data_IF_397524035056
#
_entry.id   IF_397524035056
#
_cell.length_a   1.000
_cell.length_b   1.000
_cell.length_c   1.000
_cell.angle_alpha   90.00
_cell.angle_beta   90.00
_cell.angle_gamma   90.00
#
_symmetry.space_group_name_H-M   'P 1'
#
loop_
_entity.id
_entity.type
_entity.pdbx_description
1 polymer ?
#
# COMPACT_ATOMS: atom_id res chain seq x y z
N UNK A 1 20.21 -1.62 -12.24
CA UNK A 1 19.01 -1.74 -12.35
C UNK A 1 17.96 -2.35 -10.57
N UNK A 2 17.16 -1.41 -10.02
CA UNK A 2 16.69 -2.24 -9.01
C UNK A 2 15.09 -2.26 -9.63
N UNK A 3 14.57 -3.73 -8.69
CA UNK A 3 13.55 -4.04 -9.48
C UNK A 3 12.69 -5.01 -7.76
N UNK A 4 11.32 -4.59 -7.73
CA UNK A 4 10.54 -5.21 -6.63
C UNK A 4 8.89 -5.62 -7.37
N UNK A 5 8.76 -6.60 -6.94
CA UNK A 5 7.36 -6.88 -7.23
C UNK A 5 6.38 -6.52 -6.05
N UNK A 6 4.78 -5.60 -6.19
CA UNK A 6 4.13 -4.69 -5.62
C UNK A 6 2.77 -4.68 -6.35
N UNK A 7 1.66 -5.16 -5.28
CA UNK A 7 0.43 -4.70 -5.91
C UNK A 7 0.15 -6.07 -7.11
N UNK A 8 0.97 -6.56 -7.26
CA UNK A 8 0.84 -8.07 -8.60
C UNK A 8 1.51 -7.14 -9.51
N UNK A 9 2.68 -5.76 -9.37
CA UNK A 9 3.02 -5.17 -10.76
C UNK A 9 4.60 -5.57 -10.62
N UNK A 10 4.96 -5.61 -11.55
CA UNK A 10 7.09 -5.39 -11.38
C UNK A 10 6.94 -4.26 -12.02
N UNK A 11 8.03 -3.47 -11.28
CA UNK A 11 8.34 -1.99 -10.79
C UNK A 11 9.79 -2.32 -10.71
N UNK A 12 10.60 -1.45 -11.86
CA UNK A 12 11.49 -1.09 -11.82
C UNK A 12 12.32 0.36 -11.63
N UNK A 13 13.25 0.24 -10.84
CA UNK A 13 13.64 1.67 -10.64
C UNK A 13 15.46 1.89 -11.29
N UNK A 14 15.58 3.25 -11.87
CA UNK A 14 16.55 3.65 -11.90
C UNK A 14 16.53 4.56 -11.35
N UNK A 15 17.80 5.10 -10.49
CA UNK A 15 17.84 6.26 -9.63
C UNK A 15 18.99 6.95 -9.87
N UNK A 16 19.51 7.74 -10.32
CA UNK A 16 20.49 8.41 -10.63
C UNK A 16 21.36 9.05 -9.08
N UNK A 17 20.87 9.01 -7.87
CA UNK A 17 20.96 10.02 -6.51
C UNK A 17 20.86 8.31 -5.74
N UNK A 18 21.82 8.60 -5.59
CA UNK A 18 22.20 7.26 -4.65
C UNK A 18 21.44 6.73 -3.46
N UNK A 19 21.07 8.47 -2.67
CA UNK A 19 20.64 8.57 -1.49
C UNK A 19 19.30 8.18 -1.43
N UNK A 20 18.69 8.98 -2.65
CA UNK A 20 17.01 8.52 -2.48
C UNK A 20 16.86 7.26 -3.13
N UNK A 21 17.65 6.11 -4.12
CA UNK A 21 17.40 5.13 -3.65
C UNK A 21 17.73 4.20 -2.47
N UNK A 22 18.79 4.78 -1.72
CA UNK A 22 18.63 3.94 -0.22
C UNK A 22 17.29 4.32 0.16
N UNK A 23 16.84 5.46 0.24
CA UNK A 23 15.83 5.98 1.00
C UNK A 23 14.39 5.38 0.30
N UNK A 24 14.36 4.82 -0.98
CA UNK A 24 13.55 3.97 -1.66
C UNK A 24 13.13 2.49 -1.39
N UNK A 25 14.75 1.73 -1.30
CA UNK A 25 14.99 1.00 -0.61
C UNK A 25 14.17 0.86 0.55
N UNK A 26 14.61 1.45 1.90
CA UNK A 26 13.80 1.42 3.07
C UNK A 26 12.50 1.77 2.94
N UNK A 27 11.81 2.00 1.82
CA UNK A 27 10.62 2.92 1.84
C UNK A 27 9.89 1.23 1.87
N UNK A 28 10.50 0.38 0.77
CA UNK A 28 9.82 -1.30 0.85
C UNK A 28 10.52 -2.08 1.55
N UNK A 29 10.85 -1.89 2.53
CA UNK A 29 11.55 -2.53 3.70
C UNK A 29 12.77 -3.36 3.63
N UNK A 30 13.56 -3.18 2.35
CA UNK A 30 14.83 -3.93 1.87
C UNK A 30 14.55 -4.81 0.85
N UNK A 31 13.60 -4.69 -0.05
CA UNK A 31 13.14 -5.52 -1.21
C UNK A 31 13.80 -5.02 -2.36
N UNK A 32 14.25 -4.06 -2.75
CA UNK A 32 15.11 -3.56 -3.89
C UNK A 32 15.76 -4.46 -4.10
N UNK A 33 15.97 -5.10 -5.45
CA UNK A 33 17.02 -6.56 -5.42
C UNK A 33 17.63 -5.51 -7.34
N UNK A 34 18.91 -5.93 -7.24
CA UNK A 34 19.04 -5.74 -8.38
C UNK A 34 18.87 -7.25 -9.37
N UNK A 35 18.26 -6.72 -10.88
CA UNK A 35 17.94 -7.61 -11.50
C UNK A 35 17.57 -7.73 -12.97
N UNK A 36 17.70 -8.30 -13.98
CA UNK A 36 17.22 -7.72 -15.23
C UNK A 36 15.75 -7.02 -15.69
N UNK A 37 15.13 -6.37 -16.59
CA UNK A 37 14.18 -5.55 -16.61
C UNK A 37 13.06 -6.48 -16.82
N UNK A 38 12.84 -7.80 -16.92
CA UNK A 38 12.03 -8.77 -17.48
C UNK A 38 10.63 -8.56 -17.33
N UNK A 39 9.74 -8.29 -17.82
CA UNK A 39 8.43 -8.29 -17.68
C UNK A 39 7.89 -7.04 -16.90
N UNK A 40 8.55 -6.10 -16.65
CA UNK A 40 8.12 -4.94 -16.24
C UNK A 40 7.03 -4.02 -16.82
N UNK A 41 6.33 -3.29 -15.93
CA UNK A 41 4.63 -2.86 -16.03
C UNK A 41 4.85 -1.39 -15.20
N UNK A 42 5.80 -1.14 -14.69
CA UNK A 42 5.99 0.53 -14.31
C UNK A 42 7.29 0.54 -14.04
N UNK A 43 8.13 2.02 -14.58
CA UNK A 43 9.21 1.98 -14.79
C UNK A 43 9.15 3.40 -13.89
N UNK A 44 10.37 3.27 -13.20
CA UNK A 44 10.73 4.91 -12.35
C UNK A 44 12.01 5.26 -12.53
N UNK A 45 11.95 6.25 -13.02
CA UNK A 45 13.32 7.06 -13.62
C UNK A 45 13.27 8.39 -12.48
N UNK A 46 14.22 8.18 -11.41
CA UNK A 46 14.51 9.26 -10.75
C UNK A 46 15.85 10.11 -11.35
N UNK A 47 15.90 11.19 -12.17
CA UNK A 47 16.76 12.09 -12.68
C UNK A 47 17.42 12.87 -11.80
N UNK A 48 18.14 13.25 -11.63
CA UNK A 48 19.22 14.18 -10.76
C UNK A 48 18.95 15.53 -11.60
N UNK A 49 18.23 16.12 -12.60
CA UNK A 49 18.41 17.19 -13.07
C UNK A 49 16.93 17.89 -12.52
N UNK A 50 17.46 19.10 -11.60
CA UNK A 50 16.74 20.02 -10.87
C UNK A 50 15.78 20.68 -12.01
N UNK A 51 16.18 20.76 -13.41
CA UNK A 51 15.05 21.77 -14.34
C UNK A 51 13.12 21.26 -14.12
N UNK A 52 12.65 22.07 -14.68
CA UNK A 52 11.35 21.77 -14.27
C UNK A 52 10.68 20.66 -15.60
N UNK A 53 10.22 19.60 -15.56
CA UNK A 53 9.40 19.37 -16.90
C UNK A 53 8.94 20.48 -18.31
N UNK A 54 9.00 20.43 -19.55
CA UNK A 54 8.45 21.42 -19.84
C UNK A 54 7.22 20.73 -20.17
N UNK A 55 6.27 22.16 -20.47
CA UNK A 55 4.71 21.88 -20.69
C UNK A 55 4.72 22.29 -21.79
N UNK A 56 5.28 22.40 -22.77
CA UNK A 56 5.10 22.61 -24.52
C UNK A 56 4.08 21.14 -24.85
N UNK A 57 2.83 21.92 -25.50
CA UNK A 57 1.98 21.13 -25.74
C UNK A 57 0.86 19.87 -25.10
N UNK A 58 1.61 21.03 -23.32
CA UNK A 58 0.47 20.28 -22.84
C UNK A 58 -0.50 21.26 -22.72
N UNK A 59 -1.91 20.58 -21.70
CA UNK A 59 -2.93 21.30 -21.89
C UNK A 59 -3.46 21.63 -19.98
N UNK A 60 -3.29 22.73 -19.33
CA UNK A 60 -3.54 22.87 -17.88
C UNK A 60 -4.99 22.09 -17.81
N UNK A 61 -4.90 21.41 -16.57
CA UNK A 61 -6.23 20.46 -16.26
C UNK A 61 -6.87 20.61 -15.21
N UNK A 62 -5.38 21.02 -14.14
CA UNK A 62 -5.88 21.27 -12.76
C UNK A 62 -4.39 21.75 -12.51
N UNK A 63 -4.72 22.68 -11.16
CA UNK A 63 -3.42 23.18 -10.15
C UNK A 63 -2.65 22.45 -10.25
N UNK A 64 -0.98 22.61 -11.31
CA UNK A 64 0.37 21.77 -11.10
C UNK A 64 -0.08 20.42 -12.34
N UNK A 65 -1.07 20.49 -12.56
CA UNK A 65 -1.12 19.42 -13.61
C UNK A 65 -1.72 19.58 -15.42
N UNK A 66 -0.55 19.07 -15.47
CA UNK A 66 -0.84 19.22 -17.32
C UNK A 66 -1.16 17.72 -17.86
N UNK A 67 -2.06 17.68 -18.93
CA UNK A 67 -2.43 16.66 -20.37
C UNK A 67 -1.56 16.95 -21.46
N UNK A 68 -1.00 16.18 -22.07
CA UNK A 68 -0.42 15.80 -23.57
C UNK A 68 -1.29 14.33 -23.90
N UNK A 69 -1.31 14.31 -24.83
CA UNK A 69 -1.48 13.33 -25.61
C UNK A 69 -1.15 11.91 -24.84
N UNK A 70 -1.61 10.94 -24.28
CA UNK A 70 -1.26 9.97 -23.40
C UNK A 70 -0.05 10.08 -22.25
N UNK A 71 0.31 11.50 -21.94
CA UNK A 71 0.62 11.53 -20.99
C UNK A 71 0.41 12.51 -20.00
N UNK A 72 0.66 12.27 -18.65
CA UNK A 72 0.40 13.52 -17.37
C UNK A 72 1.94 13.97 -17.02
N UNK A 73 1.65 15.51 -16.47
CA UNK A 73 2.70 16.13 -16.02
C UNK A 73 2.36 16.74 -14.48
N UNK A 74 2.75 16.44 -13.31
CA UNK A 74 2.32 16.54 -12.16
C UNK A 74 3.28 17.71 -11.46
N UNK A 75 3.31 18.54 -11.01
CA UNK A 75 4.48 19.51 -9.66
C UNK A 75 3.68 18.91 -8.66
N UNK A 76 5.07 19.31 -7.84
CA UNK A 76 5.02 19.01 -5.95
C UNK A 76 3.93 17.57 -6.51
N UNK A 77 3.83 16.45 -7.14
CA UNK A 77 2.93 15.57 -6.89
C UNK A 77 3.14 15.31 -5.31
N UNK A 78 1.78 14.97 -4.68
CA UNK A 78 1.36 14.84 -3.09
C UNK A 78 1.91 15.63 -2.28
N UNK A 79 2.59 16.75 -2.51
CA UNK A 79 3.18 17.99 -1.40
C UNK A 79 4.76 17.61 -1.36
N UNK A 80 5.38 16.24 -2.08
CA UNK A 80 6.48 15.62 -1.98
C UNK A 80 7.71 16.06 -2.09
N UNK A 81 7.61 17.33 -3.18
CA UNK A 81 8.55 18.28 -3.61
C UNK A 81 9.40 17.16 -4.51
N UNK A 82 8.48 16.23 -5.31
CA UNK A 82 8.46 15.51 -6.72
C UNK A 82 7.71 15.85 -7.45
N UNK A 83 8.26 16.66 -9.09
CA UNK A 83 7.45 16.51 -10.14
C UNK A 83 7.79 15.51 -11.06
N UNK A 84 6.73 14.95 -11.62
CA UNK A 84 6.18 13.77 -12.25
C UNK A 84 6.15 13.61 -13.74
N UNK A 85 6.74 12.91 -14.48
CA UNK A 85 5.83 12.79 -15.99
C UNK A 85 5.84 11.43 -15.82
N UNK A 86 4.59 11.33 -16.24
CA UNK A 86 3.81 9.45 -16.67
C UNK A 86 3.31 9.59 -18.13
N UNK A 87 3.95 8.59 -18.63
CA UNK A 87 4.16 8.17 -20.00
C UNK A 87 3.49 6.51 -20.36
N UNK A 88 1.63 6.36 -20.23
CA UNK A 88 1.97 5.28 -20.33
C UNK A 88 2.45 4.57 -21.51
N UNK A 89 2.96 3.42 -22.14
CA UNK A 89 3.41 2.83 -23.33
C UNK A 89 3.03 1.66 -23.26
N UNK A 90 2.06 0.91 -24.08
CA UNK A 90 1.67 -0.05 -24.19
C UNK A 90 0.84 -1.01 -22.87
N UNK A 91 1.79 -2.17 -22.53
CA UNK A 91 1.06 -3.31 -21.01
C UNK A 91 2.21 -2.53 -20.26
N UNK A 92 2.95 -1.44 -19.86
CA UNK A 92 3.92 -1.03 -18.81
C UNK A 92 3.28 0.66 -19.02
N UNK A 93 3.65 1.71 -18.18
CA UNK A 93 4.02 3.09 -17.16
C UNK A 93 5.41 3.58 -16.76
N UNK A 94 5.69 4.55 -17.50
CA UNK A 94 7.16 5.32 -17.33
C UNK A 94 6.56 5.94 -16.47
N UNK A 95 7.30 6.29 -15.47
CA UNK A 95 7.27 7.76 -14.55
C UNK A 95 8.61 8.35 -14.22
N UNK A 96 8.99 9.42 -14.72
CA UNK A 96 9.71 10.34 -14.39
C UNK A 96 9.83 11.37 -13.81
N UNK A 97 10.68 11.25 -12.32
CA UNK A 97 10.82 11.71 -11.59
C UNK A 97 11.98 12.81 -11.09
N UNK A 98 11.54 14.42 -11.28
CA UNK A 98 12.47 15.38 -10.87
C UNK A 98 12.25 15.81 -8.90
N UNK A 99 13.49 15.84 -8.17
CA UNK A 99 13.51 16.50 -7.36
C UNK A 99 13.33 17.79 -6.87
N UNK A 100 12.00 18.49 -6.81
CA UNK A 100 12.34 20.16 -7.16
C UNK A 100 11.55 20.84 -5.92
N UNK A 101 12.12 20.18 -4.63
CA UNK A 101 11.38 21.29 -3.72
C UNK A 101 11.22 22.79 -3.47
N UNK A 102 10.23 23.23 -3.29
CA UNK A 102 10.48 24.96 -2.72
C UNK A 102 11.12 24.61 -1.46
N UNK A 103 11.66 25.67 -0.47
CA UNK A 103 12.48 25.98 0.08
C UNK A 103 12.15 25.60 1.20
N UNK A 104 10.54 26.02 1.66
CA UNK A 104 10.57 25.58 2.55
C UNK A 104 10.00 23.95 2.99
N UNK A 105 8.91 23.49 1.73
CA UNK A 105 9.09 21.97 1.55
C UNK A 105 10.47 21.19 1.77
N UNK A 106 11.99 21.47 1.11
CA UNK A 106 13.44 20.98 1.30
C UNK A 106 13.62 21.20 2.95
N UNK A 107 13.31 22.37 3.68
CA UNK A 107 13.68 22.05 4.97
C UNK A 107 12.58 21.28 6.06
N UNK A 108 11.51 21.44 5.36
CA UNK A 108 10.37 20.24 6.37
C UNK A 108 11.24 18.76 5.84
N UNK A 109 11.55 19.08 5.03
CA UNK A 109 11.70 17.32 4.51
C UNK A 109 13.20 16.60 5.07
N UNK A 110 13.79 17.77 4.99
CA UNK A 110 15.24 17.37 6.71
C UNK A 110 14.95 17.06 7.80
N UNK A 111 14.20 18.16 8.03
CA UNK A 111 13.60 17.85 9.84
C UNK A 111 12.41 16.86 9.98
N UNK A 112 11.59 16.66 9.13
CA UNK A 112 10.47 15.50 9.54
C UNK A 112 10.96 14.32 8.44
N UNK A 113 12.23 13.60 8.27
CA UNK A 113 13.39 12.19 7.53
C UNK A 113 12.41 11.47 7.43
N UNK A 114 12.02 10.95 8.43
CA UNK A 114 11.10 9.73 8.31
C UNK A 114 9.64 10.22 7.81
N UNK A 115 9.17 11.35 8.00
CA UNK A 115 8.16 11.43 7.06
C UNK A 115 8.05 11.68 5.58
N UNK A 116 9.38 12.53 5.09
CA UNK A 116 9.90 12.38 3.85
C UNK A 116 9.95 10.51 3.29
N UNK A 117 10.92 10.07 4.13
CA UNK A 117 10.91 9.26 3.20
C UNK A 117 9.72 8.00 2.80
N UNK A 118 8.52 7.90 4.00
CA UNK A 118 7.47 7.91 3.38
C UNK A 118 6.68 8.40 2.66
N UNK A 119 6.60 9.35 2.56
CA UNK A 119 5.97 10.09 1.57
C UNK A 119 7.00 9.94 0.17
N UNK A 120 7.87 9.93 0.28
CA UNK A 120 8.87 9.57 -1.30
C UNK A 120 8.39 8.38 -1.69
N UNK A 121 8.09 7.15 -1.45
CA UNK A 121 7.92 5.63 -1.14
C UNK A 121 6.44 5.82 -1.68
N UNK A 122 5.41 6.18 -1.29
CA UNK A 122 4.16 6.75 -1.67
C UNK A 122 3.98 7.34 -2.97
N UNK A 123 4.78 8.47 -3.06
CA UNK A 123 4.19 9.08 -4.14
C UNK A 123 5.16 8.75 -5.65
N UNK A 124 6.56 7.68 -5.31
CA UNK A 124 7.55 7.18 -6.39
C UNK A 124 7.29 5.69 -6.59
N UNK A 125 6.85 4.94 -5.50
CA UNK A 125 6.68 3.44 -5.78
C UNK A 125 5.07 3.73 -5.78
N UNK A 126 4.60 3.55 -4.76
CA UNK A 126 3.27 2.91 -3.99
C UNK A 126 2.26 3.12 -4.92
N UNK A 127 1.93 4.84 -5.41
CA UNK A 127 1.23 5.44 -6.15
C UNK A 127 0.83 4.76 -7.48
N UNK A 128 1.83 4.99 -7.88
CA UNK A 128 2.03 4.66 -9.69
C UNK A 128 1.61 3.39 -9.80
N UNK A 129 2.43 2.37 -9.03
CA UNK A 129 2.04 1.13 -8.79
C UNK A 129 0.56 0.32 -8.29
N UNK A 130 0.32 0.96 -7.49
CA UNK A 130 -1.36 1.37 -7.40
C UNK A 130 -2.57 1.68 -8.43
N UNK A 131 -2.16 2.87 -8.64
CA UNK A 131 -3.11 2.87 -10.25
C UNK A 131 -3.17 2.14 -11.52
N UNK A 132 -1.60 1.65 -11.62
CA UNK A 132 -1.53 1.04 -12.90
C UNK A 132 -2.23 0.13 -12.83
N UNK A 133 -2.18 -1.23 -11.57
CA UNK A 133 -3.11 -2.27 -11.04
C UNK A 133 -4.51 -1.66 -10.83
N UNK A 134 -4.59 -0.81 -10.69
CA UNK A 134 -6.58 -0.42 -10.98
C UNK A 134 -6.68 -0.72 -12.44
N UNK A 135 -6.37 -0.44 -13.06
CA UNK A 135 -6.18 -0.24 -15.00
C UNK A 135 -6.74 -2.27 -14.95
N UNK A 136 -6.35 -2.99 -14.32
CA UNK A 136 -6.36 -4.47 -14.33
C UNK A 136 -7.84 -4.61 -13.41
N UNK A 137 -8.19 -3.59 -12.81
CA UNK A 137 -9.72 -4.34 -11.71
C UNK A 137 -9.57 -4.15 -10.43
N UNK A 138 -8.28 -4.41 -10.31
CA UNK A 138 -7.73 -4.46 -8.46
C UNK A 138 -8.01 -2.91 -8.10
N UNK A 139 -8.42 -2.99 -6.83
CA UNK A 139 -8.87 -2.10 -5.58
C UNK A 139 -7.76 -1.76 -4.59
N UNK A 140 -7.31 -0.70 -3.99
CA UNK A 140 -6.61 -0.91 -3.08
C UNK A 140 -7.55 -0.95 -2.08
N UNK A 141 -7.29 -2.24 -0.90
CA UNK A 141 -7.87 -1.99 0.52
C UNK A 141 -7.36 -2.10 1.38
N UNK A 142 -7.49 -1.31 2.81
CA UNK A 142 -6.64 -1.87 3.77
C UNK A 142 -6.92 -2.60 4.40
N UNK A 143 -6.05 -3.93 4.18
CA UNK A 143 -6.80 -5.20 4.92
C UNK A 143 -4.53 -5.57 5.06
N UNK A 144 -4.49 -6.65 6.44
CA UNK A 144 -3.13 -7.26 6.48
C UNK A 144 -4.04 -8.71 5.37
N UNK A 145 -2.96 -9.62 5.11
CA UNK A 145 -3.30 -10.78 4.80
C UNK A 145 -2.23 -11.81 4.76
N UNK A 146 -2.32 -12.77 5.69
CA UNK A 146 -1.88 -13.83 5.85
C UNK A 146 -2.33 -14.75 5.79
N UNK A 147 -1.42 -16.29 5.47
CA UNK A 147 -1.28 -17.57 5.57
C UNK A 147 -0.51 -18.36 6.98
N UNK A 148 -1.53 -19.37 7.84
CA UNK A 148 -1.11 -20.12 8.64
C UNK A 148 -1.71 -21.17 8.53
N UNK A 149 -1.34 -22.19 9.42
CA UNK A 149 -2.16 -23.34 9.80
C UNK A 149 -3.66 -23.01 9.68
N UNK A 150 -4.33 -22.18 9.99
CA UNK A 150 -5.76 -22.17 9.86
C UNK A 150 -6.47 -21.53 8.20
N UNK A 151 -5.51 -21.71 7.58
CA UNK A 151 -5.90 -20.83 5.74
C UNK A 151 -5.36 -19.05 5.98
N UNK A 152 -5.84 -19.00 4.87
CA UNK A 152 -5.50 -17.87 4.15
C UNK A 152 -6.44 -16.78 4.75
N UNK A 153 -6.34 -15.48 5.98
CA UNK A 153 -6.73 -14.80 6.76
C UNK A 153 -6.92 -13.52 6.01
N UNK A 154 -7.95 -12.68 5.01
CA UNK A 154 -7.86 -11.33 5.48
C UNK A 154 -8.49 -11.01 6.81
N UNK A 155 -7.19 -9.58 6.82
CA UNK A 155 -7.97 -9.23 8.24
C UNK A 155 -8.27 -7.16 7.88
N UNK A 156 -9.29 -7.32 7.80
CA UNK A 156 -9.99 -6.01 7.91
C UNK A 156 -9.96 -5.04 9.42
N UNK A 157 -10.20 -3.47 9.56
CA UNK A 157 -10.25 -2.78 10.64
C UNK A 157 -9.87 -1.69 10.34
N UNK A 158 -10.07 -1.04 11.77
CA UNK A 158 -9.47 0.74 11.56
C UNK A 158 -8.35 0.20 11.93
N UNK A 159 -7.59 1.66 11.58
CA UNK A 159 -6.03 2.20 11.72
C UNK A 159 -6.25 1.82 13.22
N UNK A 160 -4.44 1.16 13.71
CA UNK A 160 -4.13 1.15 15.33
C UNK A 160 -5.25 0.26 15.86
N UNK A 161 -6.19 -1.10 15.50
CA UNK A 161 -6.57 -1.79 15.88
C UNK A 161 -5.89 -3.42 16.53
N UNK A 162 -4.63 -3.19 15.74
CA UNK A 162 -3.50 -4.27 16.39
C UNK A 162 -3.12 -5.38 14.90
N UNK A 163 -3.98 -5.26 14.29
CA UNK A 163 -3.56 -6.05 12.55
C UNK A 163 -1.83 -6.02 12.69
N UNK A 164 -1.50 -5.10 12.97
CA UNK A 164 0.49 -5.12 12.39
C UNK A 164 0.59 -6.10 13.90
N UNK A 165 0.47 -6.34 14.72
CA UNK A 165 0.14 -6.96 15.91
C UNK A 165 0.53 -8.25 16.02
N UNK A 166 -1.16 -8.71 15.77
CA UNK A 166 -1.06 -10.39 15.02
C UNK A 166 -0.83 -10.48 14.53
N UNK A 167 -0.12 -9.98 13.29
CA UNK A 167 0.48 -10.32 11.92
C UNK A 167 1.72 -10.70 12.16
N UNK A 168 2.63 -9.75 13.23
CA UNK A 168 3.91 -9.90 13.72
C UNK A 168 4.01 -11.52 14.40
N UNK A 169 3.07 -11.61 15.27
CA UNK A 169 2.67 -12.81 16.11
C UNK A 169 2.62 -13.82 14.95
N UNK A 170 2.02 -13.96 14.31
CA UNK A 170 1.91 -14.78 12.96
C UNK A 170 3.37 -15.10 12.55
N UNK A 171 3.36 -14.03 11.87
CA UNK A 171 5.30 -14.02 11.19
C UNK A 171 6.01 -14.81 12.12
N UNK A 172 6.47 -14.93 13.35
CA UNK A 172 7.09 -14.96 14.60
C UNK A 172 7.15 -16.75 14.42
N UNK A 173 5.88 -17.56 14.22
CA UNK A 173 5.32 -18.21 14.36
C UNK A 173 5.51 -19.39 12.75
N UNK A 174 6.11 -18.81 11.73
CA UNK A 174 6.67 -19.10 10.35
C UNK A 174 5.06 -18.82 9.24
N UNK A 175 4.23 -18.19 9.83
CA UNK A 175 3.15 -17.65 8.79
C UNK A 175 3.93 -16.87 7.83
N UNK A 176 3.48 -16.94 7.05
CA UNK A 176 3.47 -15.90 5.33
C UNK A 176 2.68 -15.19 5.25
N UNK A 177 3.00 -13.85 4.72
CA UNK A 177 2.09 -13.02 4.36
C UNK A 177 2.18 -12.09 3.60
N UNK A 178 1.25 -11.38 2.44
CA UNK A 178 1.35 -10.52 1.59
C UNK A 178 1.84 -9.04 1.69
N UNK A 179 0.90 -8.47 2.73
CA UNK A 179 1.11 -7.28 3.25
C UNK A 179 0.16 -6.86 4.27
N UNK A 180 1.03 -5.89 5.34
CA UNK A 180 0.29 -5.55 6.99
C UNK A 180 -1.13 -4.73 6.69
N UNK A 181 -0.96 -3.56 5.38
CA UNK A 181 -1.71 -2.48 5.43
C UNK A 181 -2.44 -2.23 4.46
N UNK A 182 -1.63 -2.50 3.35
CA UNK A 182 -2.49 -2.27 2.02
C UNK A 182 -2.10 -3.46 0.83
N UNK A 183 -3.36 -4.14 0.08
CA UNK A 183 -3.48 -4.78 -0.84
C UNK A 183 -3.83 -4.23 -1.83
N UNK A 184 -3.60 -4.56 -3.13
CA UNK A 184 -4.36 -4.00 -4.06
C UNK A 184 -5.40 -5.74 -4.43
N UNK A 185 -6.30 -5.72 -4.22
CA UNK A 185 -7.58 -6.50 -3.98
C UNK A 185 -8.15 -6.80 -5.70
N UNK A 186 -8.13 -7.99 -6.21
CA UNK A 186 -8.90 -8.14 -7.16
C UNK A 186 -10.52 -9.39 -6.40
N UNK A 187 -11.62 -9.85 -7.24
CA UNK A 187 -12.78 -10.58 -6.06
C UNK A 187 -11.88 -11.93 -5.68
N UNK A 188 -10.19 -12.33 -5.98
CA UNK A 188 -10.13 -13.52 -5.44
C UNK A 188 -8.44 -13.41 -4.76
N UNK A 189 -8.04 -12.88 -5.11
CA UNK A 189 -6.86 -12.32 -4.89
C UNK A 189 -6.16 -11.21 -4.28
N UNK A 190 -5.22 -11.36 -3.63
CA UNK A 190 -4.65 -9.72 -2.66
C UNK A 190 -3.58 -9.76 -2.79
N UNK A 191 -2.91 -8.56 -3.81
CA UNK A 191 -1.45 -8.52 -4.52
C UNK A 191 -1.19 -7.48 -2.87
N UNK A 192 -0.13 -7.62 -2.10
CA UNK A 192 0.65 -6.96 -1.27
C UNK A 192 1.42 -5.91 -1.34
N UNK A 193 1.23 -4.66 -1.01
CA UNK A 193 2.10 -3.65 -1.21
C UNK A 193 3.34 -3.86 -0.42
N UNK A 194 4.50 -3.79 -1.11
CA UNK A 194 5.30 -3.95 -0.59
C UNK A 194 6.13 -2.55 0.55
N UNK A 195 5.84 -3.09 1.49
CA UNK A 195 6.25 -1.60 2.23
C UNK A 195 6.77 -2.33 3.81
N UNK A 196 7.55 -1.87 4.85
CA UNK A 196 8.22 -2.70 6.04
C UNK A 196 6.44 -2.35 6.80
N UNK A 197 7.30 -3.46 8.26
CA UNK A 197 5.82 -3.83 9.16
C UNK A 197 6.34 -2.59 10.23
N UNK A 198 5.07 -2.30 10.56
CA UNK A 198 5.47 -0.96 11.01
C UNK A 198 4.67 -1.81 12.73
N UNK A 199 5.54 -1.67 13.76
CA UNK A 199 5.43 -2.17 15.27
C UNK A 199 5.58 -1.77 16.42
N UNK A 200 5.08 -1.77 17.44
CA UNK A 200 5.12 -1.23 18.64
C UNK A 200 5.54 -2.46 19.51
N UNK A 201 6.62 -3.49 19.47
CA UNK A 201 6.76 -4.59 20.13
C UNK A 201 7.98 -4.67 21.18
N UNK A 202 9.16 -3.50 20.81
CA UNK A 202 10.32 -3.07 21.14
C UNK A 202 11.14 -3.56 20.20
N UNK A 203 11.44 -3.98 19.07
CA UNK A 203 11.79 -3.81 18.17
C UNK A 203 12.80 -3.23 17.96
N UNK A 204 14.08 -3.36 17.35
CA UNK A 204 15.02 -2.29 17.07
C UNK A 204 14.69 -2.21 15.36
N UNK A 205 15.01 -0.67 15.31
CA UNK A 205 14.60 -0.51 13.65
C UNK A 205 14.62 0.71 13.51
N UNK A 206 14.47 1.78 12.13
CA UNK A 206 13.87 2.61 12.07
C UNK A 206 12.55 3.10 12.37
N UNK A 207 13.15 4.57 13.31
CA UNK A 207 11.47 4.87 13.39
C UNK A 207 9.94 5.39 12.47
N UNK A 208 9.14 4.81 13.01
CA UNK A 208 8.00 4.80 12.08
C UNK A 208 6.80 6.26 12.73
N UNK A 209 5.93 6.84 11.99
CA UNK A 209 5.09 7.74 12.83
C UNK A 209 4.15 7.23 13.83
N UNK A 210 3.89 8.01 15.22
CA UNK A 210 3.21 7.28 16.10
C UNK A 210 4.56 6.22 17.64
N UNK A 211 5.05 6.69 16.98
CA UNK A 211 6.69 6.20 18.17
C UNK A 211 6.29 4.33 18.01
N UNK A 212 6.14 3.57 16.61
CA UNK A 212 6.09 2.69 15.95
C UNK A 212 7.93 2.60 15.21
N UNK A 213 8.18 1.49 15.17
CA UNK A 213 9.52 0.62 14.54
C UNK A 213 9.23 0.22 13.54
N UNK A 214 9.93 0.65 12.31
CA UNK A 214 9.72 -0.19 10.94
C UNK A 214 10.84 -1.31 10.88
N UNK A 215 10.34 -2.53 11.00
CA UNK A 215 11.08 -4.00 10.38
C UNK A 215 10.92 -4.62 8.88
N UNK A 216 11.52 -5.37 8.83
CA UNK A 216 11.02 -6.20 7.40
C UNK A 216 10.17 -7.44 8.01
N UNK A 217 9.52 -7.20 6.40
CA UNK A 217 7.84 -8.35 6.48
C UNK A 217 8.86 -9.67 6.22
N UNK A 218 9.36 -10.28 7.10
CA UNK A 218 9.97 -12.03 6.77
C UNK A 218 8.94 -12.53 6.66
N UNK A 219 8.97 -13.91 5.86
CA UNK A 219 8.05 -14.22 4.57
C UNK A 219 7.09 -14.28 3.95
N UNK A 220 7.27 -12.80 3.48
CA UNK A 220 6.70 -12.28 2.28
C UNK A 220 6.43 -13.05 1.06
N UNK A 221 5.20 -12.99 0.70
CA UNK A 221 4.57 -13.55 -0.53
C UNK A 221 4.33 -12.13 -1.72
N UNK A 222 4.15 -12.57 -2.72
CA UNK A 222 3.62 -11.79 -4.02
C UNK A 222 2.42 -11.70 -3.41
N UNK A 223 1.32 -12.26 -3.79
CA UNK A 223 0.12 -12.59 -3.43
C UNK A 223 -0.53 -13.96 -2.78
N UNK A 224 -1.63 -14.16 -1.61
CA UNK A 224 -2.42 -14.53 -1.39
C UNK A 224 -4.51 -14.70 -1.56
N UNK A 225 -4.16 -15.81 -1.88
CA UNK A 225 -6.18 -16.07 -1.63
C UNK A 225 -6.71 -16.53 -0.89
N UNK A 226 -7.14 -15.41 0.03
CA UNK A 226 -8.05 -15.11 1.11
C UNK A 226 -9.26 -16.34 1.40
N UNK A 227 -9.34 -17.66 2.07
CA UNK A 227 -10.19 -18.14 2.35
C UNK A 227 -11.52 -17.59 3.05
N UNK A 228 -10.96 -16.77 4.22
CA UNK A 228 -11.54 -16.13 4.78
C UNK A 228 -11.59 -14.45 5.14
N UNK A 229 -12.50 -14.01 5.43
CA UNK A 229 -12.70 -12.25 6.51
C UNK A 229 -12.46 -12.11 7.45
N UNK A 230 -11.96 -11.49 8.20
CA UNK A 230 -11.67 -11.34 9.93
C UNK A 230 -11.94 -9.63 9.87
N UNK A 231 -13.01 -9.39 10.56
CA UNK A 231 -13.36 -7.86 10.76
C UNK A 231 -13.27 -7.94 12.05
N UNK A 232 -11.45 -6.68 12.75
CA UNK A 232 -10.91 -6.81 13.77
C UNK A 232 -11.20 -5.59 14.34
N UNK A 233 -11.68 -5.71 15.64
CA UNK A 233 -12.43 -4.63 16.97
C UNK A 233 -11.25 -4.74 17.86
N UNK A 234 -11.16 -3.77 18.90
CA UNK A 234 -11.12 -3.90 20.04
C UNK A 234 -12.22 -4.91 21.23
N UNK A 235 -11.96 -5.36 22.13
CA UNK A 235 -12.62 -5.65 23.03
C UNK A 235 -13.02 -4.93 24.24
N UNK A 236 -14.25 -4.42 25.09
CA UNK A 236 -14.01 -3.35 26.33
C UNK A 236 -13.04 -3.92 27.03
N UNK A 237 -12.67 -2.90 27.38
CA UNK A 237 -11.99 -2.99 28.71
C UNK A 237 -11.80 -4.24 29.85
N UNK A 238 -11.67 -5.29 29.79
CA UNK A 238 -11.71 -6.30 30.80
C UNK A 238 -12.18 -7.59 30.47
N UNK A 239 -12.94 -7.20 29.26
CA UNK A 239 -13.31 -8.80 28.34
C UNK A 239 -12.58 -8.92 27.49
N UNK A 240 -12.95 -10.66 27.75
CA UNK A 240 -11.86 -11.91 26.59
C UNK A 240 -11.98 -11.57 25.30
N UNK A 241 -11.17 -11.92 24.82
CA UNK A 241 -11.21 -12.21 22.95
C UNK A 241 -12.14 -13.19 22.64
N UNK A 242 -12.90 -12.66 21.74
CA UNK A 242 -14.22 -13.40 21.46
C UNK A 242 -14.56 -13.28 19.71
N UNK A 243 -15.16 -14.49 19.07
CA UNK A 243 -15.14 -14.69 18.22
C UNK A 243 -16.42 -14.58 17.87
N UNK A 244 -17.47 -13.60 16.69
CA UNK A 244 -18.65 -14.67 16.29
C UNK A 244 -18.82 -14.42 14.72
N UNK A 245 -19.72 -15.35 13.75
CA UNK A 245 -20.05 -14.60 12.74
C UNK A 245 -20.80 -13.38 12.25
N UNK A 246 -20.05 -12.46 11.46
CA UNK A 246 -21.20 -11.19 11.04
C UNK A 246 -21.77 -11.86 9.59
N UNK A 247 -22.65 -10.58 8.91
CA UNK A 247 -22.97 -10.69 8.02
C UNK A 247 -22.09 -10.16 6.78
N UNK A 248 -22.38 -10.63 5.52
CA UNK A 248 -21.10 -10.26 4.52
C UNK A 248 -21.61 -8.62 4.60
N UNK A 249 -22.43 -7.90 4.60
CA UNK A 249 -23.27 -6.71 4.29
C UNK A 249 -22.16 -5.91 5.62
N UNK A 250 -22.18 -6.37 7.22
CA UNK A 250 -21.31 -5.64 7.92
C UNK A 250 -19.66 -5.76 7.63
N UNK A 251 -19.22 -6.65 7.12
CA UNK A 251 -18.25 -6.69 6.61
C UNK A 251 -17.87 -6.12 5.54
N UNK A 252 -18.39 -5.80 4.34
CA UNK A 252 -18.48 -4.88 3.31
C UNK A 252 -18.15 -3.48 3.93
N UNK A 253 -19.33 -2.70 4.99
CA UNK A 253 -19.17 -1.56 5.96
C UNK A 253 -17.49 -1.29 6.36
N UNK A 254 -16.96 -2.07 7.39
CA UNK A 254 -15.76 -2.42 7.44
C UNK A 254 -14.95 -1.82 6.17
N UNK A 255 -14.60 -2.54 5.59
CA UNK A 255 -13.86 -3.01 4.16
C UNK A 255 -13.56 -1.16 3.83
N UNK A 256 -14.96 -1.01 3.37
CA UNK A 256 -15.54 -0.06 2.74
C UNK A 256 -14.63 1.07 3.44
N UNK A 257 -15.36 1.31 4.48
CA UNK A 257 -14.90 2.30 5.65
C UNK A 257 -13.36 2.44 6.34
N UNK A 258 -12.92 1.82 6.38
CA UNK A 258 -11.50 0.91 7.05
C UNK A 258 -10.53 1.77 5.49
N UNK A 259 -10.50 1.27 4.50
CA UNK A 259 -9.96 1.83 3.09
C UNK A 259 -9.79 2.99 2.98
N UNK A 260 -11.20 3.87 3.15
CA UNK A 260 -10.99 5.32 3.14
C UNK A 260 -10.86 6.22 4.20
N UNK A 261 -10.63 5.71 4.90
CA UNK A 261 -10.05 6.54 6.63
C UNK A 261 -8.26 5.78 6.62
N UNK A 262 -8.14 5.22 5.61
CA UNK A 262 -6.49 4.73 5.45
C UNK A 262 -5.53 6.00 5.46
N UNK A 263 -5.12 6.08 6.22
CA UNK A 263 -3.97 7.63 6.14
C UNK A 263 -3.30 7.82 4.44
N UNK A 264 -2.40 6.66 4.49
CA UNK A 264 -1.95 5.86 3.56
C UNK A 264 -2.15 5.96 2.04
N UNK A 265 -3.93 5.63 2.19
CA UNK A 265 -4.81 6.22 0.99
C UNK A 265 -5.33 7.84 0.56
N UNK A 266 -5.00 8.56 1.88
CA UNK A 266 -5.67 9.56 1.72
C UNK A 266 -5.29 10.90 0.30
N UNK A 267 -3.81 10.62 -0.01
CA UNK A 267 -3.61 10.96 -1.32
C UNK A 267 -3.46 10.19 -2.99
N UNK A 268 -3.63 8.88 -2.35
CA UNK A 268 -3.99 8.01 -3.22
C UNK A 268 -4.87 8.42 -4.42
N UNK A 269 -5.88 8.96 -3.83
CA UNK A 269 -7.09 8.94 -4.24
C UNK A 269 -7.27 9.91 -5.47
N UNK A 270 -6.98 11.29 -5.02
CA UNK A 270 -6.67 12.19 -6.07
C UNK A 270 -5.77 12.00 -6.89
N UNK A 271 -4.28 11.67 -6.48
CA UNK A 271 -3.28 10.86 -7.38
C UNK A 271 -3.28 10.39 -9.01
N UNK A 272 -4.56 9.31 -8.63
CA UNK A 272 -5.20 8.04 -9.27
C UNK A 272 -6.10 8.82 -10.10
N UNK A 273 -7.45 9.61 -9.79
CA UNK A 273 -8.28 10.48 -10.51
C UNK A 273 -7.23 11.53 -11.40
N UNK A 274 -6.35 12.81 -10.60
CA UNK A 274 -5.63 13.44 -11.79
C UNK A 274 -4.52 12.16 -13.28
N UNK A 275 -4.33 11.29 -12.83
CA UNK A 275 -3.79 10.42 -13.67
C UNK A 275 -4.62 9.97 -14.36
N UNK A 276 -5.62 9.57 -14.21
CA UNK A 276 -6.93 9.04 -15.28
C UNK A 276 -7.54 9.90 -15.97
N UNK A 277 -7.55 11.20 -15.19
CA UNK A 277 -8.46 12.31 -16.53
C UNK A 277 -7.58 12.69 -17.63
N UNK A 278 -6.18 12.87 -16.88
CA UNK A 278 -4.90 13.03 -17.80
C UNK A 278 -4.55 12.24 -18.77
N UNK A 279 -4.60 11.01 -18.66
CA UNK A 279 -3.88 9.83 -19.27
C UNK A 279 -5.22 9.53 -20.40
N UNK A 280 -6.24 9.89 -19.80
CA UNK A 280 -7.63 8.87 -20.20
C UNK A 280 -7.60 7.29 -19.71
N UNK A 281 -6.83 6.84 -18.90
CA UNK A 281 -6.21 5.49 -18.67
C UNK A 281 -6.77 5.23 -16.97
N UNK A 282 -7.22 4.37 -17.02
CA UNK A 282 -7.72 3.66 -15.39
C UNK A 282 -9.12 4.15 -15.05
N UNK A 283 -9.58 4.05 -13.77
CA UNK A 283 -10.39 4.55 -13.35
C UNK A 283 -10.06 6.09 -12.90
N UNK A 284 -11.44 6.53 -12.88
CA UNK A 284 -11.52 8.19 -12.09
C UNK A 284 -11.42 7.96 -10.23
N UNK A 285 -11.90 6.52 -10.31
CA UNK A 285 -12.06 6.43 -8.46
C UNK A 285 -12.12 4.85 -8.95
N UNK A 286 -11.70 3.56 -8.05
CA UNK A 286 -11.14 2.26 -8.28
C UNK A 286 -12.68 2.08 -7.22
N UNK A 287 -13.06 0.93 -8.02
CA UNK A 287 -14.34 0.48 -7.43
C UNK A 287 -14.48 -0.35 -6.04
N UNK A 288 -14.04 0.22 -5.26
CA UNK A 288 -13.46 -0.23 -4.15
C UNK A 288 -14.60 -1.36 -3.43
N UNK A 289 -16.43 -0.60 -3.43
CA UNK A 289 -17.28 -1.09 -3.05
C UNK A 289 -17.61 -2.41 -3.92
N UNK A 290 -17.40 -2.23 -4.66
CA UNK A 290 -18.12 -3.74 -5.85
C UNK A 290 -17.14 -4.59 -5.43
N UNK A 291 -15.47 -4.88 -5.28
CA UNK A 291 -14.98 -5.57 -5.05
C UNK A 291 -14.76 -5.95 -3.66
N UNK A 292 -14.87 -5.07 -2.63
CA UNK A 292 -15.48 -5.59 -1.23
C UNK A 292 -16.56 -6.59 -1.26
N UNK A 293 -17.73 -5.97 -1.98
CA UNK A 293 -19.03 -6.97 -2.05
C UNK A 293 -18.54 -8.20 -2.32
N UNK A 294 -17.93 -8.44 -3.47
CA UNK A 294 -17.54 -9.32 -4.26
C UNK A 294 -16.54 -10.88 -3.13
N UNK A 295 -15.85 -10.02 -2.50
CA UNK A 295 -14.94 -10.48 -1.50
C UNK A 295 -16.25 -11.23 -0.47
N UNK A 296 -16.79 -10.03 0.01
CA UNK A 296 -17.37 -10.40 1.34
C UNK A 296 -18.58 -11.95 0.95
N UNK A 297 -19.15 -11.51 0.04
CA UNK A 297 -20.10 -12.61 -0.67
C UNK A 297 -19.47 -14.25 -0.91
N UNK A 298 -18.20 -14.28 -1.08
CA UNK A 298 -17.81 -15.32 -1.28
C UNK A 298 -16.87 -16.00 0.43
N UNK A 299 -16.18 -15.05 0.87
CA UNK A 299 -15.48 -15.42 1.96
C UNK A 299 -16.87 -15.55 3.28
N UNK A 300 -16.44 -16.71 4.96
CA UNK A 300 -17.09 -16.37 5.44
C UNK A 300 -16.59 -15.28 6.37
N UNK A 301 -17.36 -14.68 6.92
CA UNK A 301 -17.07 -13.16 7.57
C UNK A 301 -17.36 -13.69 8.98
N UNK A 302 -16.21 -13.02 9.66
CA UNK A 302 -16.42 -13.14 11.50
C UNK A 302 -15.26 -12.33 12.02
N UNK A 303 -16.62 -11.47 12.74
CA UNK A 303 -15.94 -10.20 13.78
C UNK A 303 -15.06 -11.31 14.68
N UNK A 304 -13.67 -10.73 14.40
CA UNK A 304 -13.09 -10.96 16.11
C UNK A 304 -12.79 -10.04 16.77
N UNK A 305 -13.03 -9.78 18.10
CA UNK A 305 -12.85 -8.73 19.16
C UNK A 305 -11.24 -9.15 20.07
N UNK A 306 -10.56 -8.43 19.79
CA UNK A 306 -9.26 -8.51 20.49
C UNK A 306 -9.32 -8.12 22.07
N UNK A 307 -8.68 -8.84 23.13
CA UNK A 307 -8.43 -8.24 24.56
C UNK A 307 -7.41 -7.01 24.47
N UNK A 308 -7.23 -6.37 25.48
CA UNK A 308 -6.00 -5.87 24.87
C UNK A 308 -4.55 -6.32 25.76
N UNK A 309 -3.81 -6.01 24.72
CA UNK A 309 -2.36 -6.51 24.88
C UNK A 309 -1.98 -8.42 24.48
N UNK A 310 -3.52 -9.02 23.62
CA UNK A 310 -3.23 -9.80 22.81
C UNK A 310 -2.34 -9.94 22.15
N UNK A 311 -1.07 -11.16 22.33
CA UNK A 311 -0.54 -10.77 20.92
C UNK A 311 -0.52 -12.78 20.37
N UNK A 312 -1.76 -13.36 20.49
CA UNK A 312 -2.02 -14.54 20.02
C UNK A 312 -2.51 -14.32 18.67
N UNK A 313 -1.82 -14.93 17.34
CA UNK A 313 -2.52 -14.87 15.96
C UNK A 313 -3.52 -15.06 15.79
N UNK A 314 -3.87 -14.96 15.03
CA UNK A 314 -5.62 -15.47 14.31
C UNK A 314 -5.70 -16.32 13.99
N UNK A 315 -5.42 -17.20 13.29
CA UNK A 315 -5.39 -18.17 13.13
C UNK A 315 -5.46 -19.32 14.76
N UNK A 316 -4.65 -18.68 15.41
CA UNK A 316 -4.98 -20.03 17.20
C UNK A 316 -6.47 -19.33 17.50
N UNK A 317 -6.78 -18.03 17.34
CA UNK A 317 -7.97 -17.49 18.65
C UNK A 317 -9.24 -17.83 17.24
N UNK A 318 -8.93 -18.19 16.14
CA UNK A 318 -10.36 -19.03 15.29
C UNK A 318 -10.20 -20.35 15.87
N UNK A 319 -9.14 -20.90 15.67
CA UNK A 319 -9.32 -22.25 16.44
C UNK A 319 -10.14 -22.51 17.61
N UNK A 320 -9.54 -21.67 18.38
CA UNK A 320 -9.73 -21.72 19.51
C UNK A 320 -11.48 -21.59 19.65
N UNK A 321 -11.98 -20.93 19.39
CA UNK A 321 -13.18 -20.41 19.03
C UNK A 321 -14.03 -21.80 18.15
N UNK A 322 -13.54 -22.28 17.52
CA UNK A 322 -14.33 -23.23 16.83
C UNK A 322 -14.80 -22.54 15.42
N UNK A 323 -14.18 -21.64 14.77
CA UNK A 323 -14.50 -21.42 13.57
C UNK A 323 -13.27 -21.28 12.64
N UNK A 324 -12.80 -22.68 12.89
CA UNK A 324 -11.51 -23.22 12.13
C UNK A 324 -12.26 -24.24 11.02
#
# INVERSE_FOLDING_TARGET
MHMVTTVGERLAVDCAVPRLLALLDAGTGGELTEAAADGVTVHLEVQADGRPFSQAGCTLIGRGVWAAPQSALITDACSSGFDLRVEPRGSAVHVTARYRPRAAIRAANVVLATRFRLLAAQTLLHYPALWWASRRGRVPLHVSVSSGAGGVTMIAGPSGVGKSTLLSAGLKRGEIATADNICACDTHTAYGLVEPLRVQDGSRGPSAPHGRTEVPLTGRVPCLEPDRLVVLRRAVAGEPSSVRPVSAEEAVRELVAGTYMAGELRRFWPFAATLALATGLGPVHPDVAGVANAIAARLPCTEMRIAEGSVTPVGELLRMAGAG
#
